data_IF_352125177351
#
_entry.id   IF_352125177351
#
_cell.length_a   1.000
_cell.length_b   1.000
_cell.length_c   1.000
_cell.angle_alpha   90.00
_cell.angle_beta   90.00
_cell.angle_gamma   90.00
#
_symmetry.space_group_name_H-M   'P 1'
#
loop_
_entity.id
_entity.type
_entity.pdbx_description
1 polymer ?
#
# COMPACT_ATOMS: atom_id res chain seq x y z
N UNK A 1 -14.21 2.34 -23.25
CA UNK A 1 -14.96 1.21 -22.03
C UNK A 1 -15.95 1.83 -21.78
N UNK A 2 -17.27 1.31 -21.53
CA UNK A 2 -18.54 1.46 -20.84
C UNK A 2 -18.59 0.88 -20.01
N UNK A 3 -19.42 1.38 -19.20
CA UNK A 3 -19.94 0.23 -17.80
C UNK A 3 -21.21 0.33 -18.29
N UNK A 4 -21.93 -0.99 -18.26
CA UNK A 4 -23.59 -1.07 -18.94
C UNK A 4 -24.45 -1.16 -17.28
N UNK A 5 -25.35 0.12 -17.57
CA UNK A 5 -26.18 -0.54 -16.13
C UNK A 5 -27.18 -1.59 -16.45
N UNK A 6 -27.15 -1.98 -15.11
CA UNK A 6 -28.39 -3.88 -15.49
C UNK A 6 -27.56 -4.55 -15.93
N UNK A 7 -26.02 -4.74 -16.10
CA UNK A 7 -25.22 -6.05 -16.34
C UNK A 7 -24.28 -6.42 -15.22
N UNK A 8 -24.81 -6.35 -14.25
CA UNK A 8 -24.00 -6.03 -13.33
C UNK A 8 -22.78 -5.77 -12.97
N UNK A 9 -22.74 -4.32 -12.88
CA UNK A 9 -21.42 -3.38 -13.20
C UNK A 9 -20.29 -3.68 -14.07
N UNK A 10 -20.54 -4.66 -14.71
CA UNK A 10 -18.90 -5.45 -15.80
C UNK A 10 -18.29 -4.50 -16.79
N UNK A 11 -17.44 -3.80 -17.04
CA UNK A 11 -17.10 -3.04 -18.06
C UNK A 11 -16.95 -4.13 -19.52
N UNK A 12 -17.25 -3.24 -20.54
CA UNK A 12 -17.22 -3.69 -21.79
C UNK A 12 -16.52 -3.01 -22.80
N UNK A 13 -15.73 -3.42 -23.85
CA UNK A 13 -14.81 -2.87 -24.72
C UNK A 13 -15.95 -2.61 -25.99
N UNK A 14 -16.24 -1.66 -26.71
CA UNK A 14 -17.18 -1.43 -27.49
C UNK A 14 -16.12 -0.99 -28.83
N UNK A 15 -15.92 -1.56 -29.46
CA UNK A 15 -14.92 -1.51 -31.19
C UNK A 15 -15.69 -0.28 -32.04
N UNK A 16 -15.02 0.53 -32.72
CA UNK A 16 -15.13 1.54 -33.28
C UNK A 16 -16.20 1.34 -34.54
N UNK A 17 -16.69 0.09 -34.74
CA UNK A 17 -17.90 -0.38 -35.80
C UNK A 17 -18.89 -0.75 -34.88
N UNK A 18 -20.22 0.09 -35.14
CA UNK A 18 -21.13 -0.40 -34.64
C UNK A 18 -21.50 -0.97 -33.63
N UNK A 19 -20.94 -0.56 -32.52
CA UNK A 19 -21.27 -1.02 -31.27
C UNK A 19 -21.72 -2.48 -30.54
N UNK A 20 -20.38 -3.00 -31.70
CA UNK A 20 -20.41 -4.29 -31.09
C UNK A 20 -18.89 -4.86 -30.15
N UNK A 21 -19.58 -5.55 -29.11
CA UNK A 21 -18.60 -5.40 -27.85
C UNK A 21 -17.51 -6.52 -28.48
N UNK A 22 -16.66 -6.09 -28.07
CA UNK A 22 -14.93 -6.58 -28.30
C UNK A 22 -14.59 -7.69 -27.07
N UNK A 23 -14.76 -8.95 -27.17
CA UNK A 23 -13.82 -9.82 -25.95
C UNK A 23 -12.43 -9.35 -26.13
N UNK A 24 -12.11 -8.62 -24.91
CA UNK A 24 -10.56 -8.11 -24.47
C UNK A 24 -10.33 -9.23 -23.46
N UNK A 25 -9.12 -9.88 -23.78
CA UNK A 25 -8.50 -10.96 -22.42
C UNK A 25 -7.39 -10.32 -22.41
N UNK A 26 -6.71 -10.59 -20.58
CA UNK A 26 -5.33 -10.33 -20.24
C UNK A 26 -5.36 -8.72 -19.81
N UNK A 27 -4.41 -8.22 -20.13
CA UNK A 27 -3.82 -6.79 -19.04
C UNK A 27 -4.54 -6.05 -20.06
N UNK A 28 -5.69 -5.44 -19.61
CA UNK A 28 -6.33 -3.90 -20.58
C UNK A 28 -5.72 -2.28 -19.35
N UNK A 29 -5.03 -1.88 -20.34
CA UNK A 29 -5.03 0.08 -20.08
C UNK A 29 -6.42 0.20 -20.36
N UNK A 30 -7.44 0.59 -19.22
CA UNK A 30 -8.82 1.44 -19.35
C UNK A 30 -8.48 2.81 -19.29
N UNK A 31 -9.47 3.17 -19.95
CA UNK A 31 -9.68 5.61 -20.11
C UNK A 31 -11.16 5.25 -19.97
N UNK A 32 -11.31 6.51 -19.58
CA UNK A 32 -12.71 7.09 -19.32
C UNK A 32 -13.26 7.59 -21.36
N UNK A 33 -14.71 7.63 -21.12
CA UNK A 33 -15.18 8.31 -22.77
C UNK A 33 -13.89 9.42 -22.99
N UNK A 34 -13.63 10.04 -22.31
CA UNK A 34 -12.94 11.27 -22.40
C UNK A 34 -11.84 11.14 -22.57
N UNK A 35 -10.75 9.74 -23.11
CA UNK A 35 -9.64 9.52 -22.94
C UNK A 35 -8.84 9.53 -21.84
N UNK A 36 -9.37 10.03 -20.52
CA UNK A 36 -8.40 9.69 -19.10
C UNK A 36 -8.05 8.53 -18.57
N UNK A 37 -7.10 8.17 -18.38
CA UNK A 37 -6.50 6.97 -17.88
C UNK A 37 -7.23 6.92 -16.44
N UNK A 38 -8.18 5.58 -16.40
CA UNK A 38 -9.01 5.10 -15.47
C UNK A 38 -8.39 3.93 -14.86
N UNK A 39 -7.27 3.49 -15.54
CA UNK A 39 -6.84 2.15 -14.36
C UNK A 39 -6.72 1.28 -15.23
N UNK A 40 -5.64 -0.04 -14.82
CA UNK A 40 -5.34 -1.41 -15.01
C UNK A 40 -6.67 -2.44 -15.10
N UNK A 41 -7.15 -2.95 -15.50
CA UNK A 41 -8.03 -4.32 -15.46
C UNK A 41 -7.58 -5.54 -16.30
N UNK A 42 -7.23 -6.44 -16.06
CA UNK A 42 -7.33 -8.32 -16.14
C UNK A 42 -8.29 -8.69 -16.49
N UNK A 43 -8.63 -9.48 -18.24
CA UNK A 43 -9.72 -9.96 -18.16
C UNK A 43 -9.22 -11.17 -18.33
N UNK A 44 -10.34 -12.29 -18.32
CA UNK A 44 -10.40 -13.49 -18.29
C UNK A 44 -10.46 -13.67 -20.17
N UNK A 45 -10.51 -15.37 -20.18
CA UNK A 45 -10.50 -15.88 -21.26
C UNK A 45 -12.32 -15.63 -21.99
N UNK A 46 -13.37 -15.27 -21.10
CA UNK A 46 -14.34 -15.33 -21.48
C UNK A 46 -14.76 -13.76 -21.74
N UNK A 47 -14.02 -12.50 -21.84
CA UNK A 47 -13.89 -11.44 -21.80
C UNK A 47 -14.17 -10.47 -20.21
N UNK A 48 -14.90 -11.18 -19.07
CA UNK A 48 -14.88 -11.14 -17.76
C UNK A 48 -13.79 -10.51 -17.08
N UNK A 49 -13.87 -9.00 -16.11
CA UNK A 49 -12.91 -8.50 -15.58
C UNK A 49 -12.35 -9.25 -14.13
N UNK A 50 -11.50 -8.90 -13.47
CA UNK A 50 -11.97 -9.64 -11.94
C UNK A 50 -12.01 -8.23 -11.33
N UNK A 51 -12.75 -8.79 -10.33
CA UNK A 51 -12.87 -8.07 -9.18
C UNK A 51 -13.21 -8.39 -7.86
N UNK A 52 -12.37 -7.32 -6.70
CA UNK A 52 -13.26 -7.98 -5.44
C UNK A 52 -12.22 -9.25 -4.86
N UNK A 53 -11.34 -9.23 -5.46
CA UNK A 53 -10.01 -10.41 -5.72
C UNK A 53 -8.55 -10.21 -5.57
N UNK A 54 -7.75 -10.59 -4.65
CA UNK A 54 -6.44 -10.81 -4.51
C UNK A 54 -6.00 -12.10 -5.32
N UNK A 55 -5.00 -11.96 -6.37
CA UNK A 55 -4.68 -12.70 -7.76
C UNK A 55 -3.11 -12.69 -7.64
N UNK A 56 -1.80 -13.40 -7.93
CA UNK A 56 -0.77 -13.48 -8.21
C UNK A 56 -0.18 -11.52 -7.53
N UNK A 57 -0.44 -11.28 -6.48
CA UNK A 57 0.18 -10.25 -5.66
C UNK A 57 -0.80 -8.81 -6.07
N UNK A 58 -1.51 -8.95 -6.80
CA UNK A 58 -2.66 -8.07 -7.23
C UNK A 58 -3.83 -7.75 -6.54
N UNK A 59 -4.56 -6.83 -6.20
CA UNK A 59 -5.55 -6.72 -5.87
C UNK A 59 -6.74 -5.64 -7.24
N UNK A 60 -7.65 -6.17 -7.15
CA UNK A 60 -9.21 -6.01 -8.09
C UNK A 60 -9.88 -5.76 -7.55
N UNK A 61 -9.86 -4.41 -7.45
CA UNK A 61 -11.05 -3.77 -6.88
C UNK A 61 -12.17 -4.17 -7.17
N UNK A 62 -13.50 -3.65 -6.71
CA UNK A 62 -14.85 -3.66 -6.79
C UNK A 62 -15.41 -3.67 -8.76
N UNK A 63 -14.84 -2.76 -9.08
CA UNK A 63 -14.50 -1.80 -10.67
C UNK A 63 -13.97 -2.67 -11.33
N UNK A 64 -12.89 -3.38 -10.93
CA UNK A 64 -12.24 -4.53 -11.58
C UNK A 64 -11.09 -3.23 -11.78
N UNK A 65 -10.59 -2.63 -11.14
CA UNK A 65 -9.22 -1.73 -11.49
C UNK A 65 -8.23 -2.47 -10.67
N UNK A 66 -7.02 -2.37 -10.80
CA UNK A 66 -6.02 -2.48 -9.83
C UNK A 66 -6.10 -1.31 -8.58
N UNK A 67 -5.94 -1.75 -7.82
CA UNK A 67 -5.34 -1.09 -6.30
C UNK A 67 -4.10 -0.49 -6.48
N UNK A 68 -3.88 0.45 -5.90
CA UNK A 68 -2.84 1.75 -5.73
C UNK A 68 -2.11 2.27 -4.40
N UNK A 69 -1.55 2.29 -3.75
CA UNK A 69 -1.30 3.07 -2.31
C UNK A 69 -1.99 1.66 -1.29
N UNK A 70 -2.18 2.67 -0.56
CA UNK A 70 -2.64 2.25 0.91
C UNK A 70 -4.40 1.66 0.41
N UNK A 71 -4.39 0.21 0.72
CA UNK A 71 -6.05 0.08 0.15
C UNK A 71 -6.08 -1.30 1.41
N UNK A 72 -7.29 -0.94 2.24
CA UNK A 72 -8.38 -1.41 2.83
C UNK A 72 -8.99 -3.11 2.20
N UNK A 73 -8.60 -3.88 2.88
CA UNK A 73 -9.26 -5.52 2.44
C UNK A 73 -9.63 -5.40 3.84
N UNK A 74 -10.83 -6.21 4.06
CA UNK A 74 -11.30 -7.22 4.80
C UNK A 74 -11.18 -6.94 6.27
N UNK A 75 -10.92 -5.43 6.45
CA UNK A 75 -10.66 -4.21 7.46
C UNK A 75 -8.85 -4.32 7.80
N UNK A 76 -8.01 -5.06 7.11
CA UNK A 76 -6.53 -5.11 6.98
C UNK A 76 -6.24 -3.76 5.82
N UNK A 77 -5.54 -3.36 6.39
CA UNK A 77 -4.44 -2.34 5.66
C UNK A 77 -3.50 -2.79 4.64
N UNK A 78 -2.93 -3.12 3.23
CA UNK A 78 -2.10 -3.58 2.56
C UNK A 78 -2.06 -1.95 1.71
N UNK A 79 -0.33 -2.09 1.45
CA UNK A 79 0.05 -1.27 0.17
C UNK A 79 0.43 -2.06 -1.14
N UNK A 80 -0.19 -1.46 -2.25
CA UNK A 80 -0.03 -1.43 -3.24
C UNK A 80 0.49 -1.27 -4.33
N UNK A 81 1.92 -1.15 -5.18
CA UNK A 81 3.13 -0.15 -5.95
C UNK A 81 1.42 0.07 -6.92
N UNK A 82 1.79 1.86 -6.42
CA UNK A 82 1.09 2.30 -7.49
C UNK A 82 1.83 2.55 -9.15
N UNK A 83 0.50 2.30 -10.20
CA UNK A 83 0.86 2.38 -11.41
C UNK A 83 0.16 3.59 -12.10
N UNK A 84 0.76 3.65 -13.59
CA UNK A 84 0.55 4.82 -13.88
C UNK A 84 0.09 4.18 -15.31
N UNK A 85 -0.64 5.46 -16.33
CA UNK A 85 -0.82 5.30 -17.46
C UNK A 85 0.25 4.39 -18.47
N UNK A 86 0.90 4.59 -18.34
CA UNK A 86 2.23 4.19 -18.92
C UNK A 86 2.95 2.97 -18.33
N UNK A 87 2.91 2.37 -17.26
CA UNK A 87 3.44 1.84 -16.49
C UNK A 87 2.56 0.64 -15.29
N UNK A 88 2.35 -0.39 -15.64
CA UNK A 88 1.49 -1.61 -15.03
C UNK A 88 2.33 -2.04 -13.78
N UNK A 89 2.42 -1.27 -12.86
CA UNK A 89 2.56 -1.55 -11.38
C UNK A 89 1.44 -2.23 -10.63
N UNK A 90 1.36 -1.96 -9.37
CA UNK A 90 -0.28 -2.91 -8.62
C UNK A 90 0.06 -3.92 -7.95
N UNK A 91 1.53 -4.78 -7.65
CA UNK A 91 1.94 -5.70 -7.05
C UNK A 91 1.90 -5.31 -5.62
N UNK A 92 1.58 -5.88 -4.62
CA UNK A 92 1.12 -6.23 -3.14
C UNK A 92 3.21 -5.89 -2.81
N UNK A 93 3.30 -4.95 -1.36
CA UNK A 93 4.42 -4.90 -1.02
C UNK A 93 4.67 -6.14 0.27
N UNK A 94 5.38 -6.78 0.76
CA UNK A 94 5.12 -7.92 1.43
C UNK A 94 6.59 -7.83 2.04
N UNK A 95 6.72 -8.25 3.61
CA UNK A 95 8.57 -8.07 4.50
C UNK A 95 8.66 -6.92 3.82
N UNK A 96 8.80 -5.80 3.96
CA UNK A 96 9.46 -4.71 3.56
C UNK A 96 9.30 -3.58 4.44
N UNK A 97 10.23 -2.75 4.44
CA UNK A 97 10.17 -1.08 5.29
C UNK A 97 10.27 -0.18 4.01
N UNK A 98 9.00 0.65 3.61
CA UNK A 98 8.73 1.66 2.62
C UNK A 98 8.92 2.80 2.66
N UNK A 99 8.76 3.88 1.74
CA UNK A 99 8.27 5.15 2.00
C UNK A 99 7.38 5.10 0.59
N UNK A 100 6.41 5.53 1.41
CA UNK A 100 5.26 6.39 0.82
C UNK A 100 4.86 7.84 0.90
N UNK A 101 4.47 8.76 0.21
CA UNK A 101 4.01 10.01 0.43
C UNK A 101 4.62 10.91 1.66
N UNK A 102 5.83 10.62 1.79
CA UNK A 102 7.08 11.52 3.16
C UNK A 102 6.57 10.50 4.43
N UNK A 103 5.75 9.33 4.67
CA UNK A 103 5.78 8.20 5.34
C UNK A 103 6.22 6.54 5.16
N UNK A 104 6.46 6.60 6.39
CA UNK A 104 7.66 5.15 6.28
C UNK A 104 6.32 4.19 6.98
N UNK A 105 6.69 3.30 5.87
CA UNK A 105 5.63 1.89 6.42
C UNK A 105 6.24 0.64 6.31
N UNK A 106 5.45 -0.52 7.19
CA UNK A 106 5.80 -1.49 7.49
C UNK A 106 5.29 -2.82 6.43
N UNK A 107 5.84 -3.45 5.78
CA UNK A 107 4.37 -4.81 5.68
C UNK A 107 5.09 -5.79 6.25
N UNK A 108 4.33 -6.67 6.84
CA UNK A 108 4.35 -8.15 7.16
C UNK A 108 4.81 -9.18 5.77
N UNK A 109 5.22 -10.15 6.12
CA UNK A 109 5.06 -11.22 5.01
C UNK A 109 4.30 -11.98 4.67
N UNK A 110 2.60 -11.27 4.83
CA UNK A 110 1.34 -11.92 4.34
C UNK A 110 1.48 -9.99 3.72
N UNK A 111 1.72 -8.68 3.68
CA UNK A 111 1.62 -8.00 3.48
C UNK A 111 0.76 -6.73 3.66
N UNK A 112 0.41 -7.14 5.07
CA UNK A 112 -0.13 -6.12 6.07
C UNK A 112 0.09 -5.25 6.97
N UNK A 113 -0.26 -3.88 6.50
CA UNK A 113 0.35 -2.84 7.27
C UNK A 113 0.02 -3.03 8.28
N UNK A 114 1.74 -2.40 9.25
CA UNK A 114 1.75 -2.42 11.03
C UNK A 114 0.88 -0.94 10.68
N UNK A 115 0.12 -0.87 11.62
CA UNK A 115 -0.59 0.18 12.47
C UNK A 115 -0.06 0.84 13.34
N UNK A 116 -0.03 -0.06 14.59
CA UNK A 116 0.44 0.77 15.23
C UNK A 116 1.50 -0.53 16.61
N UNK A 117 2.35 0.21 17.21
CA UNK A 117 2.77 -0.80 18.32
C UNK A 117 4.44 -1.11 17.74
N UNK A 118 5.15 -2.18 18.62
CA UNK A 118 6.34 -2.20 18.75
C UNK A 118 6.55 -3.44 17.47
N UNK A 119 7.46 -3.24 17.02
CA UNK A 119 7.71 -4.62 15.59
C UNK A 119 9.32 -4.26 15.65
N UNK A 120 9.70 -6.08 15.62
CA UNK A 120 10.97 -6.67 15.27
C UNK A 120 11.17 -6.88 13.97
N UNK A 121 12.20 -6.01 13.03
CA UNK A 121 12.88 -6.21 12.08
C UNK A 121 14.01 -6.09 12.14
N UNK A 122 14.22 -7.60 10.60
CA UNK A 122 16.19 -7.31 11.00
C UNK A 122 17.02 -7.21 12.22
N UNK A 123 16.45 -7.86 13.75
CA UNK A 123 16.74 -7.77 14.77
C UNK A 123 16.53 -6.79 15.61
N UNK A 124 16.35 -5.26 15.12
CA UNK A 124 16.15 -3.79 15.28
C UNK A 124 14.22 -3.77 15.85
N UNK A 125 14.14 -3.10 16.73
CA UNK A 125 13.04 -2.84 17.71
C UNK A 125 12.41 -1.26 16.84
N UNK A 126 11.48 -1.12 16.24
CA UNK A 126 10.66 0.03 15.97
C UNK A 126 9.58 0.33 16.29
N UNK A 127 8.68 1.09 16.50
CA UNK A 127 7.77 1.41 16.89
C UNK A 127 6.70 2.53 15.75
N UNK A 128 5.71 2.49 15.58
CA UNK A 128 4.90 2.77 14.65
C UNK A 128 3.82 3.04 15.11
N UNK A 129 3.20 4.37 14.46
CA UNK A 129 1.62 4.99 15.22
C UNK A 129 1.06 5.23 13.72
N UNK A 130 -0.54 4.94 13.55
CA UNK A 130 -1.55 5.78 12.28
C UNK A 130 -0.57 4.93 11.40
N UNK A 131 0.28 3.50 10.89
CA UNK A 131 0.69 3.09 9.70
C UNK A 131 1.87 3.49 9.22
N UNK A 132 2.23 4.84 10.55
CA UNK A 132 4.09 5.60 9.91
C UNK A 132 4.51 5.42 11.16
N UNK A 133 6.05 4.95 11.12
CA UNK A 133 7.26 4.58 11.70
C UNK A 133 7.93 5.99 12.36
N UNK A 134 7.61 6.16 13.87
CA UNK A 134 8.07 7.06 14.75
C UNK A 134 9.50 7.42 14.72
N UNK A 135 9.99 8.55 14.21
CA UNK A 135 11.46 9.02 14.46
C UNK A 135 11.21 9.96 15.44
N UNK A 136 12.61 9.94 16.17
CA UNK A 136 13.06 11.07 16.87
C UNK A 136 11.54 11.23 18.39
N UNK A 137 11.92 10.43 19.21
CA UNK A 137 10.62 10.28 19.64
C UNK A 137 10.60 9.40 21.13
N UNK A 138 10.32 9.67 22.14
CA UNK A 138 10.18 8.69 23.19
C UNK A 138 8.85 8.32 22.97
N UNK A 139 8.91 6.43 23.29
CA UNK A 139 7.77 6.06 23.03
C UNK A 139 7.87 4.86 24.04
N UNK A 140 6.78 4.57 24.65
CA UNK A 140 6.18 3.47 25.92
C UNK A 140 6.52 2.50 25.48
N UNK A 141 7.59 1.24 26.10
CA UNK A 141 7.77 0.23 25.85
C UNK A 141 7.49 -0.64 27.13
N UNK A 142 6.66 -1.27 27.24
CA UNK A 142 5.85 -2.24 28.84
C UNK A 142 5.62 -0.86 29.75
N UNK A 143 6.41 -0.79 30.90
CA UNK A 143 6.05 -0.01 31.93
C UNK A 143 6.97 1.32 31.85
N UNK A 144 8.33 1.30 30.49
CA UNK A 144 9.23 2.03 30.25
C UNK A 144 9.33 3.07 29.21
N UNK A 145 9.91 4.18 29.11
CA UNK A 145 9.80 4.44 28.02
C UNK A 145 11.04 4.40 27.52
N UNK A 146 11.36 4.07 25.91
CA UNK A 146 12.57 4.58 25.37
C UNK A 146 12.32 5.36 24.01
N UNK A 147 13.53 5.72 23.18
CA UNK A 147 13.84 6.44 22.35
C UNK A 147 13.87 5.77 21.03
N UNK A 148 13.27 6.31 20.03
CA UNK A 148 13.62 5.88 18.98
C UNK A 148 14.10 7.00 18.24
N UNK A 149 15.55 6.95 17.52
CA UNK A 149 16.33 7.57 16.39
C UNK A 149 15.94 8.07 15.43
N UNK A 150 16.46 9.39 14.86
CA UNK A 150 15.93 9.51 13.33
C UNK A 150 15.93 8.54 12.29
N UNK A 151 16.40 7.42 12.54
CA UNK A 151 16.19 6.11 11.70
C UNK A 151 14.96 5.37 11.93
N UNK A 152 14.45 5.51 13.38
CA UNK A 152 13.16 4.84 13.78
C UNK A 152 13.97 3.57 14.86
N UNK A 153 14.79 3.46 14.88
CA UNK A 153 15.35 2.26 15.81
C UNK A 153 15.34 2.77 16.90
N UNK A 154 14.77 1.90 17.89
CA UNK A 154 15.04 2.02 19.31
C UNK A 154 16.15 1.89 19.54
N UNK A 155 16.84 2.91 20.42
CA UNK A 155 17.99 2.84 20.96
C UNK A 155 18.16 3.20 22.90
N UNK A 156 19.44 2.82 22.97
CA UNK A 156 19.65 2.35 24.30
C UNK A 156 21.03 3.55 24.59
N UNK A 157 21.29 3.61 26.23
CA UNK A 157 22.44 4.55 26.15
C UNK A 157 22.31 5.67 26.04
N UNK A 158 23.03 6.48 26.35
CA UNK A 158 23.18 8.22 25.77
C UNK A 158 23.01 8.31 24.69
N UNK A 159 21.96 9.19 24.47
CA UNK A 159 20.94 9.93 22.91
C UNK A 159 20.85 11.48 22.78
N UNK A 160 21.23 11.89 22.20
CA UNK A 160 20.87 13.35 21.43
C UNK A 160 20.10 12.93 21.10
N UNK A 161 18.94 14.15 22.13
CA UNK A 161 17.64 14.32 21.65
C UNK A 161 17.05 15.47 21.37
N UNK A 162 18.19 16.71 21.51
CA UNK A 162 17.79 17.72 20.91
C UNK A 162 19.75 18.46 20.49
N UNK A 163 19.69 18.67 18.97
CA UNK A 163 20.78 18.78 18.54
C UNK A 163 21.31 21.00 18.70
N UNK A 164 19.83 21.08 18.86
CA UNK A 164 20.03 22.64 19.02
C UNK A 164 20.58 23.24 20.33
N UNK A 165 19.55 22.42 21.52
CA UNK A 165 20.21 22.72 22.86
C UNK A 165 21.52 21.81 22.92
N UNK A 166 21.87 21.36 22.42
CA UNK A 166 23.01 19.84 22.73
C UNK A 166 22.37 18.93 23.99
N UNK A 167 20.85 18.60 23.93
CA UNK A 167 20.17 17.87 25.02
C UNK A 167 20.83 16.19 24.47
N UNK A 168 21.21 16.11 25.88
CA UNK A 168 21.24 14.59 25.83
C UNK A 168 20.92 13.57 26.79
N UNK A 169 20.56 12.82 26.90
CA UNK A 169 19.55 11.55 27.68
C UNK A 169 20.21 9.72 27.76
N UNK A 170 20.03 9.91 28.55
CA UNK A 170 20.29 8.26 28.88
C UNK A 170 19.16 7.47 29.03
N UNK A 171 19.00 6.60 28.11
CA UNK A 171 18.23 5.49 28.07
C UNK A 171 18.81 4.06 28.45
N UNK A 172 18.21 3.91 29.38
CA UNK A 172 18.62 2.64 30.45
C UNK A 172 18.20 0.99 29.34
N UNK A 173 18.97 0.62 29.02
CA UNK A 173 18.69 -0.79 28.36
C UNK A 173 17.76 -1.51 28.92
N UNK A 174 17.68 -1.91 30.25
CA UNK A 174 16.78 -3.02 31.05
C UNK A 174 14.99 -2.87 31.06
#
# INVERSE_FOLDING_TARGET
WHRCPGAGNRMYYFGSTAGRIVKKTGWQKVTTSKGKFYGWCLFNKKGKHYANTLRNGYYFKADGRLASGVTVINGKSYFFKPSTSNTRNGQMVKNEMFIYKKKTYFADSKGVLRKSGWQKIDGNWYYFKNMSLVKNAFVKKGKKYGYVDATGKFTTGWVVVDNSQNLVRYINPD
#
